data_IF_668078558479
#
_entry.id   IF_668078558479
#
_cell.length_a   1.000
_cell.length_b   1.000
_cell.length_c   1.000
_cell.angle_alpha   90.00
_cell.angle_beta   90.00
_cell.angle_gamma   90.00
#
_symmetry.space_group_name_H-M   'P 1'
#
loop_
_entity.id
_entity.type
_entity.pdbx_description
1 polymer ?
#
# COMPACT_ATOMS: atom_id res chain seq x y z
N UNK A 1 14.90 -6.79 23.51
CA UNK A 1 14.77 -5.89 22.60
C UNK A 1 13.58 -6.63 21.46
N UNK A 2 12.64 -6.66 21.62
CA UNK A 2 11.68 -7.13 20.99
C UNK A 2 10.17 -7.65 21.78
N UNK A 3 9.09 -6.67 20.86
CA UNK A 3 7.99 -6.24 20.77
C UNK A 3 7.46 -7.72 21.44
N UNK A 4 6.32 -7.61 22.17
CA UNK A 4 5.86 -8.99 23.12
C UNK A 4 4.20 -8.81 23.06
N UNK A 5 3.76 -7.93 21.37
CA UNK A 5 1.92 -8.15 21.40
C UNK A 5 1.64 -8.56 20.13
N UNK A 6 0.91 -9.63 20.02
CA UNK A 6 0.50 -9.80 18.54
C UNK A 6 1.69 -9.99 16.99
N UNK A 7 1.57 -11.53 16.98
CA UNK A 7 2.31 -11.52 15.72
C UNK A 7 0.32 -11.70 14.89
N UNK A 8 0.47 -10.71 13.82
CA UNK A 8 -0.77 -11.12 12.98
C UNK A 8 0.21 -11.78 12.19
N UNK A 9 -0.64 -12.97 11.74
CA UNK A 9 -0.10 -13.80 11.03
C UNK A 9 -0.34 -13.19 9.63
N UNK A 10 0.75 -13.34 9.02
CA UNK A 10 0.54 -12.93 7.93
C UNK A 10 0.46 -13.71 6.63
N UNK A 11 0.01 -13.53 5.36
CA UNK A 11 0.33 -14.61 4.51
C UNK A 11 1.81 -14.23 3.61
N UNK A 12 2.59 -15.13 3.54
CA UNK A 12 3.69 -15.55 3.14
C UNK A 12 4.21 -14.66 1.49
N UNK A 13 2.49 -14.83 0.74
CA UNK A 13 2.95 -13.83 -0.55
C UNK A 13 2.56 -12.37 0.25
N UNK A 14 2.13 -11.96 0.93
CA UNK A 14 1.92 -10.20 1.60
C UNK A 14 3.24 -10.20 2.12
N UNK A 15 4.21 -10.76 2.15
CA UNK A 15 5.33 -10.67 2.76
C UNK A 15 6.26 -9.25 2.72
N UNK A 16 6.18 -9.20 0.83
CA UNK A 16 6.72 -7.90 0.42
C UNK A 16 5.87 -6.75 0.82
N UNK A 17 4.90 -6.35 1.03
CA UNK A 17 4.28 -5.18 1.45
C UNK A 17 3.67 -5.16 2.81
N UNK A 18 4.14 -5.84 3.67
CA UNK A 18 4.47 -5.49 5.37
C UNK A 18 5.57 -5.12 5.59
N UNK A 19 6.11 -4.39 6.53
CA UNK A 19 7.03 -3.72 7.29
C UNK A 19 7.83 -2.77 6.69
N UNK A 20 6.95 -2.24 5.36
CA UNK A 20 8.09 -1.22 4.66
C UNK A 20 8.22 0.30 5.17
N UNK A 21 9.74 0.88 4.36
CA UNK A 21 9.91 2.07 4.93
C UNK A 21 9.24 3.09 5.00
N UNK A 22 9.20 3.86 5.45
CA UNK A 22 8.63 5.34 5.70
C UNK A 22 8.61 5.76 4.16
N UNK A 23 9.66 6.08 3.82
CA UNK A 23 10.20 6.57 2.06
C UNK A 23 9.17 5.94 1.32
N UNK A 24 9.24 4.26 1.43
CA UNK A 24 8.34 3.50 0.36
C UNK A 24 6.97 3.72 0.29
N UNK A 25 6.73 3.95 1.89
CA UNK A 25 4.84 4.62 1.95
C UNK A 25 4.98 5.61 1.17
N UNK A 26 5.74 6.26 1.27
CA UNK A 26 5.75 7.99 0.66
C UNK A 26 5.15 8.24 -0.85
N UNK A 27 6.52 7.24 -1.42
CA UNK A 27 6.36 6.90 -3.16
C UNK A 27 5.67 6.34 -3.27
N UNK A 28 4.40 5.21 -1.96
CA UNK A 28 3.53 5.07 -2.84
C UNK A 28 2.26 6.24 -3.24
N UNK A 29 2.04 6.92 -2.02
CA UNK A 29 1.55 8.09 -2.23
C UNK A 29 1.39 8.87 -3.45
N UNK A 30 2.73 9.28 -3.83
CA UNK A 30 3.55 9.70 -4.90
C UNK A 30 2.88 9.01 -6.04
N UNK A 31 3.18 7.73 -6.25
CA UNK A 31 2.39 7.32 -7.44
C UNK A 31 1.16 6.97 -7.66
N UNK A 32 0.48 6.91 -6.34
CA UNK A 32 -0.97 6.89 -6.74
C UNK A 32 -1.56 8.46 -7.44
N UNK A 33 -0.94 9.22 -6.82
CA UNK A 33 -1.48 10.65 -7.40
C UNK A 33 -1.18 11.16 -8.93
N UNK A 34 0.48 9.91 -9.60
CA UNK A 34 0.93 10.28 -11.08
C UNK A 34 -0.06 9.19 -11.90
N UNK A 35 -0.35 7.69 -11.10
CA UNK A 35 -1.49 6.88 -11.73
C UNK A 35 -3.03 6.98 -11.82
N UNK A 36 -3.41 7.33 -10.52
CA UNK A 36 -4.98 7.06 -10.56
C UNK A 36 -5.56 8.38 -11.01
N UNK A 37 -6.47 8.00 -11.65
CA UNK A 37 -7.89 8.81 -11.92
C UNK A 37 -9.09 9.47 -11.48
N UNK A 38 -9.23 8.97 -10.09
CA UNK A 38 -9.80 8.91 -9.68
C UNK A 38 -9.85 8.23 -7.92
N UNK A 39 -10.57 7.61 -7.35
CA UNK A 39 -10.09 7.27 -5.70
C UNK A 39 -10.29 5.98 -5.58
N UNK A 40 -10.98 5.42 -6.82
CA UNK A 40 -10.48 4.02 -7.27
C UNK A 40 -9.71 3.44 -7.78
N UNK A 41 -8.85 2.46 -7.87
CA UNK A 41 -7.94 1.87 -8.71
C UNK A 41 -8.44 0.90 -9.08
N UNK A 42 -8.50 0.69 -10.47
CA UNK A 42 -8.64 -0.69 -11.17
C UNK A 42 -6.76 -1.59 -10.98
N UNK A 43 -7.18 -2.66 -11.62
CA UNK A 43 -5.90 -3.62 -11.96
C UNK A 43 -4.37 -3.47 -12.35
N UNK A 44 -4.70 -2.54 -13.06
CA UNK A 44 -3.16 -1.91 -14.05
C UNK A 44 -2.87 -0.68 -13.16
N UNK A 45 -3.88 -0.05 -12.83
CA UNK A 45 -3.29 1.10 -12.23
C UNK A 45 -2.79 0.43 -10.68
N UNK A 46 -3.23 0.06 -9.90
CA UNK A 46 -2.86 -0.59 -9.16
C UNK A 46 -0.84 -1.58 -8.99
N UNK A 47 -1.09 -2.09 -10.32
CA UNK A 47 -0.09 -2.99 -10.50
C UNK A 47 0.93 -2.08 -10.74
N UNK A 48 0.60 -0.94 -11.95
CA UNK A 48 1.81 0.76 -12.13
C UNK A 48 2.78 1.17 -10.64
N UNK A 49 1.26 1.57 -9.78
CA UNK A 49 1.52 2.26 -8.26
C UNK A 49 2.77 1.31 -7.57
N UNK A 50 2.68 -0.03 -7.72
CA UNK A 50 3.17 -1.13 -7.13
C UNK A 50 4.14 -1.15 -7.57
N UNK A 51 4.64 -0.98 -8.43
CA UNK A 51 5.77 -1.26 -9.66
C UNK A 51 7.00 0.04 -9.25
N UNK A 52 6.21 1.21 -9.27
CA UNK A 52 6.64 2.52 -9.45
C UNK A 52 7.24 2.77 -7.54
N UNK A 53 7.05 1.84 -6.89
CA UNK A 53 6.91 2.55 -5.29
C UNK A 53 7.89 1.10 -4.35
N UNK A 54 7.07 0.24 -4.61
CA UNK A 54 7.69 -1.25 -4.19
C UNK A 54 8.87 -2.05 -4.74
N UNK A 55 9.29 -1.61 -6.04
CA UNK A 55 10.47 -2.57 -6.40
C UNK A 55 11.63 -2.15 -5.92
N UNK A 56 11.97 -1.03 -5.83
CA UNK A 56 13.35 -0.71 -5.49
C UNK A 56 13.42 -0.97 -4.06
N UNK A 57 12.68 -1.10 -3.17
CA UNK A 57 12.65 -2.09 -2.10
C UNK A 57 12.82 -3.50 -1.90
N UNK A 58 12.20 -3.95 -2.60
CA UNK A 58 12.12 -5.57 -2.87
C UNK A 58 12.91 -6.43 -3.39
N UNK A 59 13.64 -5.52 -4.82
CA UNK A 59 14.45 -5.93 -5.69
C UNK A 59 13.35 -7.33 -6.65
N UNK A 60 12.35 -7.64 -6.46
CA UNK A 60 11.30 -8.69 -7.10
C UNK A 60 11.30 -8.14 -8.46
N UNK A 61 11.44 -9.22 -9.30
CA UNK A 61 11.19 -9.29 -10.62
C UNK A 61 9.98 -8.57 -11.08
N UNK A 62 9.89 -7.90 -11.84
CA UNK A 62 8.32 -7.21 -12.58
C UNK A 62 7.12 -8.14 -12.10
N UNK A 63 7.87 -9.19 -13.03
CA UNK A 63 6.68 -10.06 -13.18
C UNK A 63 5.66 -11.49 -12.14
N UNK A 64 7.17 -11.22 -11.22
CA UNK A 64 6.28 -11.44 -9.66
C UNK A 64 5.96 -10.79 -8.56
N UNK A 65 6.28 -9.44 -8.97
CA UNK A 65 5.63 -8.45 -8.40
C UNK A 65 4.09 -8.64 -8.98
N UNK A 66 4.15 -8.68 -10.19
CA UNK A 66 2.79 -8.48 -10.88
C UNK A 66 1.71 -9.54 -10.42
N UNK A 67 2.35 -10.76 -10.19
CA UNK A 67 1.48 -11.37 -9.87
C UNK A 67 0.85 -11.54 -8.16
N UNK A 68 1.73 -10.64 -7.43
CA UNK A 68 1.63 -10.77 -6.09
C UNK A 68 0.76 -9.96 -6.10
N UNK A 69 1.07 -8.50 -6.48
CA UNK A 69 -0.17 -7.64 -6.40
C UNK A 69 -1.37 -7.84 -7.16
N UNK A 70 -1.58 -8.69 -8.09
CA UNK A 70 -2.70 -9.22 -8.06
C UNK A 70 -3.53 -9.89 -7.36
N UNK A 71 -2.82 -10.95 -6.83
CA UNK A 71 -3.23 -11.54 -5.65
C UNK A 71 -3.49 -10.30 -4.42
N UNK A 72 -2.81 -9.60 -3.69
CA UNK A 72 -3.56 -8.37 -3.03
C UNK A 72 -4.54 -7.57 -3.77
N UNK A 73 -4.58 -7.12 -4.74
CA UNK A 73 -6.08 -6.42 -4.87
C UNK A 73 -7.12 -7.01 -4.74
N UNK A 74 -7.25 -9.33 -5.29
CA UNK A 74 -8.13 -9.74 -5.53
C UNK A 74 -8.94 -9.83 -3.75
N UNK A 75 -7.86 -9.58 -2.68
CA UNK A 75 -8.08 -9.18 -1.50
C UNK A 75 -8.83 -8.55 -0.68
N UNK A 76 -8.30 -7.26 -1.84
CA UNK A 76 -9.39 -5.90 -1.53
C UNK A 76 -10.60 -5.66 -2.07
N UNK A 77 -10.42 -6.34 -3.36
CA UNK A 77 -11.73 -6.47 -3.88
C UNK A 77 -12.67 -7.23 -3.95
N UNK A 78 -13.29 -7.08 -2.54
CA UNK A 78 -14.18 -7.91 -2.00
C UNK A 78 -15.93 -8.20 -2.72
N UNK A 79 -15.71 -7.06 -2.94
CA UNK A 79 -17.38 -6.97 -4.10
C UNK A 79 -17.18 -7.33 -5.33
N UNK A 80 -15.77 -8.02 -6.01
CA UNK A 80 -15.43 -8.53 -7.38
C UNK A 80 -16.01 -7.58 -8.22
N UNK A 81 -15.67 -6.33 -8.24
CA UNK A 81 -15.96 -4.85 -8.94
C UNK A 81 -14.89 -4.45 -9.48
N UNK A 82 -13.57 -5.14 -9.44
CA UNK A 82 -12.64 -5.04 -10.36
C UNK A 82 -11.87 -3.60 -10.04
N UNK A 83 -12.36 -3.17 -8.99
CA UNK A 83 -11.69 -1.48 -8.26
C UNK A 83 -11.29 -1.64 -6.64
N UNK A 84 -10.50 -1.20 -6.50
CA UNK A 84 -9.97 -1.20 -4.92
C UNK A 84 -10.12 0.51 -4.40
N UNK A 85 -10.87 0.35 -3.04
CA UNK A 85 -10.46 1.72 -2.64
C UNK A 85 -9.30 2.33 -2.12
N UNK A 86 -8.46 2.96 -2.73
CA UNK A 86 -7.08 3.93 -2.46
C UNK A 86 -6.77 3.75 -1.69
N UNK A 87 -7.53 4.66 -0.67
CA UNK A 87 -7.61 5.11 0.81
C UNK A 87 -7.91 3.99 1.47
N UNK A 88 -8.09 2.87 1.21
CA UNK A 88 -8.51 2.04 2.18
C UNK A 88 -7.18 0.62 2.00
N UNK A 89 -6.84 0.97 0.53
CA UNK A 89 -5.05 0.28 0.39
C UNK A 89 -4.06 1.36 1.38
N UNK A 90 -4.23 2.58 0.73
CA UNK A 90 -2.98 3.46 1.65
C UNK A 90 -2.87 3.30 2.87
N UNK A 91 -3.89 3.00 3.62
CA UNK A 91 -4.23 3.51 4.57
C UNK A 91 -3.73 2.03 5.97
N UNK A 92 -4.30 1.08 4.62
CA UNK A 92 -3.59 -0.24 5.50
C UNK A 92 -2.08 -0.80 5.32
N UNK A 93 -1.31 -0.48 4.50
CA UNK A 93 0.26 -0.43 4.31
C UNK A 93 0.64 0.23 4.94
N UNK A 94 -0.31 1.69 5.39
CA UNK A 94 0.75 2.69 6.33
C UNK A 94 0.53 1.98 7.72
N UNK A 95 -0.42 1.30 7.83
CA UNK A 95 -0.90 0.76 9.47
C UNK A 95 0.54 -0.50 9.38
N UNK A 96 0.66 -1.18 8.38
CA UNK A 96 1.36 -2.09 8.31
C UNK A 96 2.89 -2.03 8.20
N UNK A 97 3.40 -0.75 7.72
CA UNK A 97 4.68 -0.49 7.81
C UNK A 97 5.46 -0.67 9.30
N UNK A 98 7.02 -0.33 8.95
CA UNK A 98 7.48 0.24 9.93
C UNK A 98 7.63 1.24 10.59
N UNK A 99 6.60 2.52 9.87
CA UNK A 99 6.59 3.53 10.70
C UNK A 99 6.74 3.54 12.39
N UNK A 100 7.06 4.77 12.62
CA UNK A 100 6.38 4.70 14.34
C UNK A 100 4.50 5.57 13.89
N UNK A 101 4.08 5.23 15.25
CA UNK A 101 2.57 5.39 15.61
C UNK A 101 2.10 7.32 15.40
N UNK A 102 2.98 8.05 15.17
CA UNK A 102 3.42 9.20 15.30
C UNK A 102 3.51 9.85 13.62
N UNK A 103 4.09 8.94 12.91
CA UNK A 103 4.32 8.79 11.42
C UNK A 103 3.61 8.28 10.70
N UNK A 104 2.42 7.33 11.03
CA UNK A 104 1.50 6.57 10.79
C UNK A 104 0.24 7.57 10.92
N UNK A 105 -0.08 8.01 11.38
CA UNK A 105 -1.16 9.04 12.01
C UNK A 105 -0.98 10.42 11.29
N UNK A 106 -0.10 10.94 11.30
CA UNK A 106 0.36 11.76 10.09
C UNK A 106 0.04 11.52 8.99
N UNK A 107 0.67 10.53 8.49
CA UNK A 107 0.17 10.02 7.13
C UNK A 107 -1.10 9.65 7.00
N UNK A 108 -1.87 9.16 7.77
CA UNK A 108 -3.69 8.64 7.67
C UNK A 108 -4.03 10.25 7.18
N UNK A 109 -3.65 11.11 7.86
CA UNK A 109 -4.47 12.42 8.13
C UNK A 109 -4.46 13.26 6.68
N UNK A 110 -2.98 12.84 6.28
CA UNK A 110 -2.56 13.79 5.14
C UNK A 110 -3.16 12.97 3.90
N UNK A 111 -3.74 11.95 3.98
CA UNK A 111 -4.50 11.13 2.51
C UNK A 111 -5.65 11.64 3.22
N UNK A 112 -6.47 11.63 4.08
CA UNK A 112 -7.74 12.19 4.24
C UNK A 112 -7.64 13.43 3.87
N UNK A 113 -7.20 14.17 4.43
CA UNK A 113 -7.27 16.11 4.18
C UNK A 113 -6.34 16.39 2.94
N UNK A 114 -7.06 15.73 1.62
CA UNK A 114 -6.70 16.41 0.71
C UNK A 114 -7.05 17.59 -0.13
N UNK A 115 -8.01 18.35 0.48
CA UNK A 115 -8.25 19.56 0.44
C UNK A 115 -7.00 20.47 1.11
N UNK A 116 -6.29 19.97 1.92
CA UNK A 116 -5.55 20.85 3.19
C UNK A 116 -6.74 21.49 3.64
N UNK A 117 -6.96 21.47 4.09
CA UNK A 117 -8.50 21.80 4.80
C UNK A 117 -8.44 22.14 5.95
N UNK A 118 -7.74 21.55 6.62
CA UNK A 118 -7.24 21.36 8.40
C UNK A 118 -7.96 20.89 8.95
#
# INVERSE_FOLDING_TARGET
MGQTIGRVSINSEAQPFVNLPHKTVQELWEAFNDVAEGFGLNIDEFQDMIRLSVKDFTGISDKRLNALSEVLFRVYDDDCNSMVDSFEFLSSIAILSSMSNVEKLRYLYRIYDFDESG
#
